data_IF_058634144976
#
_entry.id   IF_058634144976
#
_cell.length_a   1.000
_cell.length_b   1.000
_cell.length_c   1.000
_cell.angle_alpha   90.00
_cell.angle_beta   90.00
_cell.angle_gamma   90.00
#
_symmetry.space_group_name_H-M   'P 1'
#
loop_
_entity.id
_entity.type
_entity.pdbx_description
1 polymer ?
#
# COMPACT_ATOMS: atom_id res chain seq x y z
N UNK A 1 21.80 19.49 24.28
CA UNK A 1 20.55 18.96 23.20
C UNK A 1 21.54 17.71 23.12
N UNK A 2 20.53 16.61 23.03
CA UNK A 2 20.81 14.69 22.40
C UNK A 2 21.00 14.68 21.39
N UNK A 3 21.85 13.62 20.91
CA UNK A 3 22.19 13.61 19.52
C UNK A 3 20.80 12.71 19.02
N UNK A 4 20.08 12.19 19.50
CA UNK A 4 18.53 11.50 19.45
C UNK A 4 17.75 12.97 19.37
N UNK A 5 17.45 14.20 19.98
CA UNK A 5 17.05 15.38 19.34
C UNK A 5 17.16 16.17 18.42
N UNK A 6 18.76 16.60 18.23
CA UNK A 6 19.02 16.60 17.00
C UNK A 6 18.22 15.92 15.62
N UNK A 7 18.68 14.72 15.29
CA UNK A 7 18.34 13.61 14.67
C UNK A 7 16.32 13.97 14.58
N UNK A 8 15.78 14.00 15.44
CA UNK A 8 14.52 14.32 15.18
C UNK A 8 14.13 15.48 14.92
N UNK A 9 14.50 16.84 15.20
CA UNK A 9 14.69 17.86 14.33
C UNK A 9 14.97 18.25 13.06
N UNK A 10 16.07 17.33 12.65
CA UNK A 10 16.11 17.40 11.54
C UNK A 10 15.21 16.26 10.59
N UNK A 11 14.76 15.11 10.95
CA UNK A 11 13.34 14.24 10.44
C UNK A 11 11.94 15.68 10.15
N UNK A 12 11.80 16.24 11.69
CA UNK A 12 10.74 17.02 11.27
C UNK A 12 10.74 17.95 10.16
N UNK A 13 12.17 18.88 10.14
CA UNK A 13 12.78 19.93 9.45
C UNK A 13 12.67 19.38 8.01
N UNK A 14 12.85 18.30 7.41
CA UNK A 14 13.48 17.98 6.34
C UNK A 14 12.82 17.40 5.45
N UNK A 15 12.67 18.36 3.93
CA UNK A 15 11.91 18.03 3.06
C UNK A 15 12.36 17.12 1.61
N UNK A 16 13.49 17.29 1.95
CA UNK A 16 14.07 16.25 0.33
C UNK A 16 14.85 14.98 1.10
N UNK A 17 14.78 14.52 2.66
CA UNK A 17 15.49 12.72 2.79
C UNK A 17 14.25 12.10 2.39
N UNK A 18 15.18 11.19 1.76
CA UNK A 18 14.39 10.02 0.86
C UNK A 18 14.47 8.29 1.28
N UNK A 19 15.30 8.62 2.26
CA UNK A 19 16.36 7.28 2.94
C UNK A 19 16.63 7.54 4.21
N UNK A 20 16.41 7.22 4.88
CA UNK A 20 16.89 6.88 6.20
C UNK A 20 17.67 5.60 6.70
N UNK A 21 18.86 5.69 7.29
CA UNK A 21 19.39 4.21 7.73
C UNK A 21 19.62 4.37 9.27
N UNK A 22 19.33 3.80 10.21
CA UNK A 22 19.78 3.83 11.56
C UNK A 22 20.09 2.31 11.97
N UNK A 23 21.23 2.55 12.20
CA UNK A 23 22.16 1.51 13.10
C UNK A 23 22.35 2.01 14.54
N UNK A 24 22.34 0.89 15.38
CA UNK A 24 22.59 1.02 16.96
C UNK A 24 24.01 0.03 16.61
N UNK A 25 25.07 0.48 16.96
CA UNK A 25 25.98 -0.39 17.27
C UNK A 25 26.19 -0.67 18.69
N UNK A 26 25.52 -0.62 19.44
CA UNK A 26 25.72 -1.06 20.55
C UNK A 26 24.31 -2.12 21.47
N UNK A 27 25.02 -3.62 21.46
CA UNK A 27 24.05 -4.50 22.14
C UNK A 27 23.10 -4.07 23.71
N UNK A 28 24.00 -2.88 24.14
CA UNK A 28 24.43 -2.36 25.82
C UNK A 28 23.06 -1.56 26.21
N UNK A 29 22.64 -2.16 26.77
CA UNK A 29 21.16 -0.95 27.22
C UNK A 29 19.79 -1.36 26.53
N UNK A 30 19.74 -2.48 26.37
CA UNK A 30 18.18 -2.84 26.70
C UNK A 30 17.65 -1.96 28.21
N UNK A 31 16.81 -0.95 28.13
CA UNK A 31 16.37 -0.02 29.07
C UNK A 31 15.63 -1.64 30.14
N UNK A 32 15.74 -1.28 31.44
CA UNK A 32 14.84 -2.58 32.12
C UNK A 32 13.10 -2.35 32.33
N UNK A 33 12.81 -1.34 31.63
CA UNK A 33 11.67 -0.88 31.30
C UNK A 33 10.92 -1.45 29.79
N UNK A 34 11.87 -1.79 29.15
CA UNK A 34 11.88 -1.71 27.43
C UNK A 34 11.52 -0.26 26.57
N UNK A 35 11.91 0.61 27.16
CA UNK A 35 12.03 1.94 26.20
C UNK A 35 13.43 2.33 26.69
N UNK A 36 13.87 2.85 25.27
CA UNK A 36 14.39 4.35 25.27
C UNK A 36 14.24 5.34 24.71
N UNK A 37 14.14 6.36 26.03
CA UNK A 37 13.95 7.58 25.43
C UNK A 37 13.70 8.61 24.03
N UNK A 38 15.45 7.51 23.63
CA UNK A 38 15.84 8.42 22.46
C UNK A 38 15.02 7.97 21.08
N UNK A 39 14.34 6.82 21.21
CA UNK A 39 13.71 6.04 20.30
C UNK A 39 12.17 6.89 20.27
N UNK A 40 11.67 7.47 21.58
CA UNK A 40 10.13 7.96 21.68
C UNK A 40 10.25 9.09 20.38
N UNK A 41 11.38 10.14 20.59
CA UNK A 41 11.70 11.30 20.04
C UNK A 41 11.86 11.26 18.35
N UNK A 42 12.21 10.17 18.32
CA UNK A 42 12.70 9.73 16.94
C UNK A 42 11.92 9.04 16.32
N UNK A 43 10.88 8.48 16.89
CA UNK A 43 9.83 7.52 16.16
C UNK A 43 8.45 8.66 16.16
N UNK A 44 7.93 9.66 17.12
CA UNK A 44 7.43 10.86 16.78
C UNK A 44 8.03 11.26 15.57
N UNK A 45 8.78 11.92 15.26
CA UNK A 45 9.44 12.57 14.20
C UNK A 45 9.41 11.93 13.03
N UNK A 46 9.62 10.46 12.84
CA UNK A 46 9.19 9.74 11.71
C UNK A 46 7.94 9.88 11.58
N UNK A 47 6.69 9.57 12.28
CA UNK A 47 5.43 9.88 11.81
C UNK A 47 4.97 11.20 11.35
N UNK A 48 5.84 11.93 11.34
CA UNK A 48 5.26 13.76 10.92
C UNK A 48 6.21 14.19 9.82
N UNK A 49 7.64 13.18 9.19
CA UNK A 49 7.92 13.41 8.34
C UNK A 49 7.37 13.10 7.25
N UNK A 50 7.52 14.26 5.99
CA UNK A 50 6.51 14.20 4.59
C UNK A 50 7.74 13.30 3.65
N UNK A 51 8.78 13.97 3.64
CA UNK A 51 9.65 13.34 2.34
C UNK A 51 10.56 11.72 2.77
N UNK A 52 9.97 10.96 3.76
CA UNK A 52 10.95 10.06 4.09
C UNK A 52 10.20 8.60 3.25
N UNK A 53 10.81 8.10 2.13
CA UNK A 53 10.48 7.08 1.59
C UNK A 53 10.58 5.30 1.82
N UNK A 54 12.16 5.56 2.59
CA UNK A 54 12.54 4.35 2.92
C UNK A 54 13.36 4.75 4.33
N UNK A 55 12.97 3.72 5.13
CA UNK A 55 13.66 3.42 6.48
C UNK A 55 14.12 2.18 6.38
N UNK A 56 15.81 1.97 6.49
CA UNK A 56 16.43 0.98 6.95
C UNK A 56 17.05 0.97 8.27
N UNK A 57 16.52 -0.34 9.18
CA UNK A 57 16.86 0.18 10.38
C UNK A 57 17.57 -1.10 11.55
N UNK A 58 18.53 -0.97 12.08
CA UNK A 58 19.34 -2.34 12.39
C UNK A 58 18.89 -1.69 14.05
N UNK A 59 17.96 -2.46 14.54
CA UNK A 59 17.42 -2.05 16.01
C UNK A 59 17.49 -2.90 17.21
N UNK A 60 19.06 -3.14 17.64
CA UNK A 60 19.24 -4.13 18.56
C UNK A 60 19.18 -3.80 19.65
N UNK A 61 19.14 -1.95 20.35
CA UNK A 61 18.28 -1.81 21.48
C UNK A 61 17.44 -1.32 21.59
N UNK A 62 16.16 -1.49 20.76
CA UNK A 62 15.01 -1.33 20.47
C UNK A 62 14.21 -2.74 21.86
N UNK A 63 13.48 -1.62 23.18
CA UNK A 63 12.46 -2.71 23.59
C UNK A 63 11.22 -3.26 22.52
N UNK A 64 10.31 -3.69 22.96
CA UNK A 64 9.20 -4.73 22.72
C UNK A 64 8.25 -3.25 22.52
N UNK A 65 7.64 -2.36 23.63
CA UNK A 65 7.34 -1.22 23.30
C UNK A 65 7.58 -0.66 22.19
N UNK A 66 8.88 -0.01 22.26
CA UNK A 66 9.38 1.05 21.59
C UNK A 66 9.22 0.44 20.01
N UNK A 67 9.32 -1.20 20.02
CA UNK A 67 8.88 -1.69 18.84
C UNK A 67 7.88 -1.69 18.27
N UNK A 68 6.94 -1.73 19.05
CA UNK A 68 5.12 -1.54 18.81
C UNK A 68 5.26 0.12 18.43
N UNK A 69 5.56 1.09 18.88
CA UNK A 69 5.40 2.63 18.78
C UNK A 69 5.93 2.83 17.45
N UNK A 70 7.33 1.83 17.03
CA UNK A 70 7.37 2.14 15.68
C UNK A 70 6.83 1.73 14.82
N UNK A 71 6.17 0.33 14.81
CA UNK A 71 4.98 0.09 13.79
C UNK A 71 3.74 0.83 13.94
N UNK A 72 3.06 1.63 14.99
CA UNK A 72 2.36 2.75 15.01
C UNK A 72 3.05 3.69 14.46
N UNK A 73 4.14 4.26 14.10
CA UNK A 73 4.45 5.47 13.56
C UNK A 73 4.64 5.32 12.21
N UNK A 74 5.31 3.86 11.97
CA UNK A 74 4.53 3.20 10.23
C UNK A 74 3.63 3.73 10.18
N UNK A 75 2.63 3.39 10.63
CA UNK A 75 1.41 3.04 9.83
C UNK A 75 0.58 4.68 10.66
N UNK A 76 1.16 5.72 10.94
CA UNK A 76 0.65 6.92 11.24
C UNK A 76 1.55 7.69 9.83
N UNK A 77 2.80 7.22 9.61
CA UNK A 77 3.66 8.18 8.28
C UNK A 77 2.53 7.60 6.69
N UNK A 78 2.39 9.02 6.18
CA UNK A 78 1.83 8.76 4.55
C UNK A 78 2.98 8.52 3.55
N UNK A 79 3.85 8.55 4.16
CA UNK A 79 5.25 9.02 3.24
C UNK A 79 5.93 7.63 3.09
N UNK A 80 6.13 6.84 3.98
CA UNK A 80 6.74 5.71 3.65
C UNK A 80 6.62 4.28 3.35
N UNK A 81 7.01 3.43 2.16
CA UNK A 81 6.82 2.67 1.36
C UNK A 81 7.97 1.65 1.52
N UNK A 82 8.75 1.89 1.50
CA UNK A 82 9.66 0.45 2.35
C UNK A 82 10.42 0.51 3.51
N UNK A 83 10.13 -1.03 4.50
CA UNK A 83 10.75 -0.82 5.88
C UNK A 83 11.73 -1.80 5.01
N UNK A 84 13.17 -2.39 5.93
CA UNK A 84 13.64 -2.91 5.83
C UNK A 84 14.56 -2.96 7.08
N UNK A 85 14.24 -4.05 7.99
CA UNK A 85 14.41 -4.46 9.46
C UNK A 85 15.42 -5.52 9.58
N UNK A 86 16.33 -5.58 10.42
CA UNK A 86 16.97 -6.21 11.42
C UNK A 86 17.77 -6.59 12.39
N UNK A 87 18.59 -7.11 12.88
CA UNK A 87 18.88 -6.99 14.45
C UNK A 87 17.75 -6.96 15.30
N UNK A 88 16.84 -7.32 15.01
CA UNK A 88 15.55 -7.27 16.13
C UNK A 88 15.40 -8.43 17.33
N UNK A 89 15.59 -8.42 18.54
CA UNK A 89 15.31 -9.25 19.17
C UNK A 89 13.83 -9.81 18.93
N UNK A 90 13.88 -11.13 18.85
CA UNK A 90 12.69 -11.72 18.66
C UNK A 90 11.20 -11.77 19.06
N UNK A 91 11.37 -11.34 20.40
CA UNK A 91 10.20 -10.54 20.94
C UNK A 91 9.48 -9.10 20.22
N UNK A 92 10.74 -8.67 20.04
CA UNK A 92 10.44 -7.03 19.55
C UNK A 92 9.72 -7.17 17.93
N UNK A 93 10.54 -8.29 17.29
CA UNK A 93 9.77 -8.13 16.01
C UNK A 93 8.80 -8.80 16.08
N UNK A 94 8.02 -9.67 17.24
CA UNK A 94 7.07 -10.26 17.29
C UNK A 94 5.94 -9.09 17.75
N UNK A 95 5.94 -7.99 18.57
CA UNK A 95 5.27 -6.92 18.81
C UNK A 95 5.26 -6.08 17.68
N UNK A 96 6.18 -5.83 16.87
CA UNK A 96 6.26 -4.90 15.88
C UNK A 96 4.85 -5.94 14.82
N UNK A 97 5.25 -6.53 14.44
CA UNK A 97 4.28 -7.20 13.61
C UNK A 97 2.80 -7.59 13.71
N UNK A 98 2.85 -7.67 15.33
CA UNK A 98 1.25 -7.96 15.71
C UNK A 98 0.51 -6.36 15.82
N UNK A 99 1.46 -5.52 15.99
CA UNK A 99 0.68 -4.12 15.89
C UNK A 99 0.70 -3.76 14.43
N UNK A 100 1.61 -4.11 13.29
CA UNK A 100 1.60 -3.65 12.11
C UNK A 100 0.82 -4.34 11.46
N UNK A 101 -0.06 -5.64 11.89
CA UNK A 101 -0.48 -6.43 10.83
C UNK A 101 -2.29 -5.96 11.12
N UNK A 102 -2.14 -5.65 12.04
CA UNK A 102 -3.62 -5.13 12.49
C UNK A 102 -3.98 -4.13 11.88
N UNK A 103 -5.20 -3.87 10.77
CA UNK A 103 -5.70 -2.93 9.96
C UNK A 103 -5.06 -3.12 8.40
N UNK A 104 -3.80 -4.15 8.32
CA UNK A 104 -2.78 -4.11 7.35
C UNK A 104 -3.64 -4.33 5.90
N UNK A 105 -4.60 -5.23 5.98
CA UNK A 105 -5.07 -4.97 4.18
C UNK A 105 -5.57 -3.72 3.91
N UNK A 106 -6.08 -2.65 4.51
CA UNK A 106 -6.19 -1.43 3.83
C UNK A 106 -5.08 -0.34 4.01
N UNK A 107 -3.80 -1.33 4.19
CA UNK A 107 -2.35 -0.14 3.83
C UNK A 107 -2.54 0.01 2.17
N UNK A 108 -2.41 1.11 1.21
CA UNK A 108 -2.28 1.09 -0.03
C UNK A 108 -0.83 2.19 -0.13
N UNK A 109 -0.21 2.00 0.84
CA UNK A 109 1.28 3.09 0.79
C UNK A 109 2.46 1.96 0.57
N UNK A 110 2.23 1.02 1.48
CA UNK A 110 3.83 -0.14 1.62
C UNK A 110 3.99 -1.00 0.80
N UNK A 111 4.95 -1.00 -0.28
CA UNK A 111 5.62 -2.09 -1.42
C UNK A 111 6.46 -2.84 -1.11
N UNK A 112 7.20 -2.37 0.39
CA UNK A 112 7.97 -3.41 0.68
C UNK A 112 8.27 -3.18 2.11
N UNK A 113 7.81 -4.51 2.99
CA UNK A 113 8.51 -4.67 4.40
C UNK A 113 9.34 -6.08 4.30
N UNK A 114 10.54 -5.89 4.80
CA UNK A 114 11.07 -6.94 4.87
C UNK A 114 12.02 -6.93 5.87
N UNK A 115 12.17 -7.96 6.70
CA UNK A 115 12.70 -8.20 7.92
C UNK A 115 14.09 -9.83 7.79
N UNK A 116 15.10 -8.83 8.24
CA UNK A 116 15.75 -9.79 8.45
C UNK A 116 16.39 -10.80 10.18
N UNK A 117 15.74 -11.86 10.99
CA UNK A 117 15.99 -12.29 11.68
C UNK A 117 14.21 -13.21 11.96
N UNK A 118 14.24 -13.52 13.41
CA UNK A 118 13.76 -14.64 13.64
C UNK A 118 12.12 -13.96 14.69
N UNK A 119 11.15 -14.25 13.86
CA UNK A 119 9.66 -14.10 14.88
C UNK A 119 9.34 -15.03 15.60
N UNK A 120 8.55 -14.61 16.73
CA UNK A 120 7.61 -16.12 17.31
C UNK A 120 7.09 -16.80 16.54
N UNK A 121 6.50 -18.24 16.37
CA UNK A 121 5.57 -18.85 15.56
C UNK A 121 4.22 -18.67 15.35
N UNK A 122 3.90 -18.14 17.31
CA UNK A 122 1.99 -17.33 16.97
C UNK A 122 2.37 -15.79 16.37
N UNK A 123 3.32 -15.78 15.97
CA UNK A 123 3.35 -14.03 14.96
C UNK A 123 3.58 -14.08 13.75
N UNK A 124 3.89 -15.28 12.77
CA UNK A 124 4.38 -15.75 11.64
C UNK A 124 2.55 -15.02 10.87
N UNK A 125 1.62 -15.72 11.12
CA UNK A 125 0.46 -14.94 10.73
C UNK A 125 0.59 -13.48 10.73
N UNK A 126 0.52 -12.62 11.73
CA UNK A 126 0.97 -11.01 10.94
C UNK A 126 1.73 -10.73 10.58
N UNK A 127 2.99 -11.42 10.58
CA UNK A 127 4.39 -11.25 9.66
C UNK A 127 3.51 -11.44 7.95
N UNK A 128 3.16 -12.71 7.79
CA UNK A 128 3.01 -13.13 6.39
C UNK A 128 1.48 -12.18 5.86
N UNK A 129 0.53 -11.83 6.64
CA UNK A 129 -0.57 -10.33 6.38
C UNK A 129 0.06 -9.50 5.79
N UNK A 130 1.31 -8.99 6.80
CA UNK A 130 2.18 -7.76 6.07
C UNK A 130 2.85 -7.66 4.92
N UNK A 131 3.62 -9.05 4.45
CA UNK A 131 4.19 -9.19 3.43
C UNK A 131 3.19 -9.71 2.30
N UNK A 132 1.97 -10.56 2.43
CA UNK A 132 0.36 -10.26 1.28
C UNK A 132 0.10 -9.28 1.39
N UNK A 133 0.43 -8.25 2.10
CA UNK A 133 -0.51 -6.60 1.74
C UNK A 133 0.62 -6.15 0.94
N UNK A 134 2.27 -5.96 1.27
CA UNK A 134 3.00 -5.43 0.56
C UNK A 134 3.04 -6.27 -0.85
N UNK A 135 3.08 -6.98 -0.96
CA UNK A 135 3.57 -7.47 -2.29
C UNK A 135 2.46 -7.82 -3.38
N UNK A 136 0.92 -7.29 -2.46
CA UNK A 136 -0.35 -7.24 -3.51
C UNK A 136 -0.38 -5.57 -3.60
N UNK A 137 0.42 -4.54 -3.00
CA UNK A 137 0.89 -3.22 -3.74
C UNK A 137 1.97 -2.96 -4.50
N UNK A 138 3.03 -4.22 -4.16
CA UNK A 138 4.13 -4.08 -5.36
C UNK A 138 3.43 -4.63 -6.65
N UNK A 139 3.19 -5.74 -6.72
CA UNK A 139 1.72 -6.15 -8.09
C UNK A 139 1.17 -5.22 -8.48
N UNK A 140 0.54 -4.59 -7.70
CA UNK A 140 -0.52 -3.85 -8.00
C UNK A 140 0.34 -2.20 -9.43
N UNK A 141 1.70 -1.91 -8.70
CA UNK A 141 2.60 -0.79 -9.28
C UNK A 141 3.12 -1.35 -9.82
N UNK A 142 4.02 -2.52 -10.05
CA UNK A 142 4.29 -3.21 -11.30
C UNK A 142 3.42 -3.38 -12.56
N UNK A 143 2.55 -3.70 -12.14
CA UNK A 143 1.10 -3.76 -13.35
C UNK A 143 0.69 -2.60 -13.75
N UNK A 144 1.05 -1.37 -13.49
CA UNK A 144 0.31 -0.34 -13.54
C UNK A 144 1.42 0.42 -14.18
N UNK A 145 2.80 0.25 -13.82
CA UNK A 145 3.94 1.07 -14.55
C UNK A 145 4.32 0.33 -16.07
N UNK A 146 3.50 -0.56 -16.39
CA UNK A 146 3.34 -1.24 -17.50
C UNK A 146 2.06 -0.03 -18.55
N UNK A 147 2.06 0.88 -18.55
CA UNK A 147 0.63 1.74 -18.99
C UNK A 147 1.22 1.86 -19.89
N UNK A 148 2.56 2.62 -20.42
CA UNK A 148 3.13 2.66 -21.70
C UNK A 148 3.14 2.00 -22.61
N UNK A 149 3.53 0.81 -22.27
CA UNK A 149 3.05 -0.33 -23.23
C UNK A 149 2.25 -1.58 -23.71
N UNK A 150 1.32 -1.15 -22.60
CA UNK A 150 -0.33 -2.00 -22.48
C UNK A 150 -0.76 -1.36 -23.75
N UNK A 151 -1.31 -2.63 -24.37
CA UNK A 151 -2.65 -2.15 -25.60
C UNK A 151 -3.80 -1.36 -24.81
N UNK A 152 -4.64 -0.94 -25.58
CA UNK A 152 -5.46 -0.24 -25.54
C UNK A 152 -6.79 -1.05 -24.39
N UNK A 153 -6.87 -2.37 -24.46
CA UNK A 153 -7.75 -3.23 -24.16
C UNK A 153 -6.74 -4.29 -23.09
N UNK A 154 -6.13 -3.32 -22.65
CA UNK A 154 -4.52 -4.80 -21.38
C UNK A 154 -5.88 -4.88 -20.03
N UNK A 155 -6.81 -5.54 -19.45
CA UNK A 155 -7.44 -5.40 -18.65
C UNK A 155 -6.56 -5.55 -17.60
N UNK A 156 -5.50 -6.25 -17.40
CA UNK A 156 -4.33 -6.32 -16.13
C UNK A 156 -4.19 -5.03 -15.85
N UNK A 157 -3.54 -4.14 -16.74
CA UNK A 157 -3.21 -2.72 -16.69
C UNK A 157 -3.97 -1.96 -16.17
N UNK A 158 -5.31 -2.02 -16.79
CA UNK A 158 -6.25 -1.35 -16.81
C UNK A 158 -6.80 -1.24 -15.41
N UNK A 159 -7.16 -2.33 -14.54
CA UNK A 159 -7.64 -2.39 -13.42
C UNK A 159 -6.52 -1.89 -12.15
N UNK A 160 -5.09 -2.66 -12.63
CA UNK A 160 -4.55 -1.63 -11.62
C UNK A 160 -4.08 -0.47 -11.51
N UNK A 161 -4.64 0.34 -12.69
CA UNK A 161 -4.67 1.71 -12.82
C UNK A 161 -5.64 1.97 -12.38
N UNK A 162 -6.41 1.53 -12.61
CA UNK A 162 -8.12 2.33 -12.01
C UNK A 162 -7.90 1.77 -9.96
N UNK A 163 -6.99 0.77 -9.55
CA UNK A 163 -6.60 0.69 -8.56
C UNK A 163 -6.00 1.93 -7.61
N UNK A 164 -4.65 1.73 -8.24
CA UNK A 164 -3.48 2.62 -7.94
C UNK A 164 -3.82 3.90 -7.91
N UNK A 165 -5.01 5.09 -8.97
CA UNK A 165 -5.00 5.96 -9.38
C UNK A 165 -5.81 6.77 -8.10
N UNK A 166 -6.19 5.50 -6.96
CA UNK A 166 -7.59 6.46 -5.99
C UNK A 166 -6.12 6.07 -4.62
N UNK A 167 -4.84 5.70 -4.88
CA UNK A 167 -3.98 6.01 -3.88
C UNK A 167 -2.74 6.44 -4.00
N UNK A 168 -2.59 8.24 -3.90
CA UNK A 168 -1.26 8.74 -4.37
C UNK A 168 -0.30 8.02 -4.14
N UNK A 169 0.07 7.49 -2.83
CA UNK A 169 1.28 6.87 -2.52
C UNK A 169 1.71 5.98 -3.27
N UNK A 170 0.71 4.85 -3.87
CA UNK A 170 1.16 3.68 -5.57
C UNK A 170 1.10 4.51 -6.40
N UNK A 171 0.38 5.87 -6.75
CA UNK A 171 0.50 6.14 -7.82
C UNK A 171 2.36 7.03 -8.03
N UNK A 172 2.48 7.44 -6.97
CA UNK A 172 4.12 8.23 -7.08
C UNK A 172 5.88 6.73 -7.27
N UNK A 173 4.53 5.68 -6.43
CA UNK A 173 5.41 4.20 -6.92
C UNK A 173 5.51 4.01 -8.52
N UNK A 174 4.43 3.85 -9.32
CA UNK A 174 4.43 3.79 -10.58
C UNK A 174 4.81 4.63 -11.07
N UNK A 175 5.36 6.11 -10.93
CA UNK A 175 5.79 7.26 -11.34
C UNK A 175 7.42 6.72 -11.36
N UNK A 176 7.52 6.30 -10.45
CA UNK A 176 9.32 6.02 -10.17
C UNK A 176 9.34 4.73 -10.92
N UNK A 177 8.62 3.97 -10.79
CA UNK A 177 9.23 2.57 -11.41
C UNK A 177 9.05 2.48 -12.70
N UNK A 178 8.05 3.44 -13.30
CA UNK A 178 7.74 3.41 -15.01
C UNK A 178 8.80 4.82 -15.62
N UNK A 179 8.99 5.14 -14.98
CA UNK A 179 10.51 6.39 -15.00
C UNK A 179 9.38 7.79 -15.94
N UNK A 180 8.65 8.00 -15.17
CA UNK A 180 7.01 8.95 -15.41
C UNK A 180 7.70 9.97 -14.67
N UNK A 181 7.83 11.35 -15.12
CA UNK A 181 7.35 12.68 -14.43
C UNK A 181 5.53 12.61 -14.17
N UNK A 182 5.23 13.18 -13.39
CA UNK A 182 3.92 13.49 -12.79
C UNK A 182 3.28 13.83 -13.58
N UNK A 183 3.11 14.44 -15.00
CA UNK A 183 2.21 15.47 -15.73
C UNK A 183 2.29 14.01 -16.68
N UNK A 184 3.24 13.51 -17.57
CA UNK A 184 3.12 12.17 -18.34
C UNK A 184 2.53 11.11 -17.08
N UNK A 185 2.55 10.93 -16.57
CA UNK A 185 1.89 9.99 -15.44
C UNK A 185 0.76 10.39 -15.88
N UNK A 186 -0.16 11.47 -15.35
CA UNK A 186 -1.94 11.72 -15.32
C UNK A 186 -2.03 11.60 -16.41
N UNK A 187 -1.53 11.67 -17.32
CA UNK A 187 -1.91 12.24 -19.14
C UNK A 187 -2.43 10.47 -19.62
N UNK A 188 -1.56 9.73 -18.62
CA UNK A 188 -1.30 8.49 -19.30
C UNK A 188 -2.29 7.72 -18.38
N UNK A 189 -2.96 7.67 -17.04
CA UNK A 189 -3.50 7.32 -16.44
C UNK A 189 -5.49 7.83 -16.39
N UNK A 190 -5.37 9.22 -17.17
CA UNK A 190 -6.54 10.07 -17.38
C UNK A 190 -7.30 9.27 -18.79
N UNK A 191 -6.52 8.35 -19.68
CA UNK A 191 -6.59 8.39 -20.90
C UNK A 191 -7.14 6.56 -20.63
N UNK A 192 -6.01 6.20 -19.94
CA UNK A 192 -6.18 4.77 -19.09
C UNK A 192 -7.59 5.00 -18.85
N UNK A 193 -8.24 5.65 -18.25
CA UNK A 193 -9.51 5.95 -17.35
C UNK A 193 -10.62 5.84 -18.13
N UNK A 194 -10.53 6.47 -18.93
CA UNK A 194 -11.94 7.52 -20.17
C UNK A 194 -11.89 5.58 -20.74
N UNK A 195 -11.03 4.57 -20.79
CA UNK A 195 -11.68 3.31 -21.30
C UNK A 195 -12.65 2.55 -20.43
N UNK A 196 -12.82 3.00 -19.30
CA UNK A 196 -13.46 2.08 -18.08
C UNK A 196 -14.49 3.74 -17.61
N UNK A 197 -14.81 4.39 -18.31
CA UNK A 197 -15.55 5.79 -17.82
C UNK A 197 -17.34 5.32 -18.14
N UNK A 198 -17.79 4.22 -19.46
CA UNK A 198 -18.61 3.84 -19.55
C UNK A 198 -19.10 2.21 -18.85
N UNK A 199 -20.30 2.04 -18.96
CA UNK A 199 -20.66 0.58 -18.17
C UNK A 199 -20.07 -0.32 -18.88
N UNK A 200 -20.31 -0.43 -20.26
CA UNK A 200 -19.48 -1.26 -21.08
C UNK A 200 -18.10 -1.44 -21.38
N UNK A 201 -17.43 -0.62 -21.04
CA UNK A 201 -16.16 -0.46 -20.94
C UNK A 201 -15.39 -0.99 -19.33
N UNK A 202 -16.23 -0.47 -18.71
CA UNK A 202 -16.04 -0.91 -16.72
C UNK A 202 -16.02 -2.30 -16.86
N UNK A 203 -17.60 -2.54 -17.27
CA UNK A 203 -18.07 -4.36 -17.35
C UNK A 203 -17.07 -5.54 -18.42
N UNK A 204 -16.11 -4.90 -19.40
CA UNK A 204 -15.41 -5.70 -20.05
C UNK A 204 -13.97 -5.75 -19.39
N UNK A 205 -13.42 -4.57 -18.64
CA UNK A 205 -12.49 -4.66 -17.95
C UNK A 205 -12.51 -5.64 -16.52
N UNK A 206 -13.53 -5.31 -15.97
CA UNK A 206 -14.05 -6.28 -15.07
C UNK A 206 -14.76 -7.87 -15.27
N UNK A 207 -14.47 -7.93 -16.57
CA UNK A 207 -14.55 -9.67 -16.90
C UNK A 207 -16.21 -10.23 -16.78
N UNK A 208 -16.81 -9.40 -16.49
CA UNK A 208 -18.49 -9.62 -16.02
C UNK A 208 -19.46 -9.72 -17.45
N UNK A 209 -18.88 -8.86 -19.03
CA UNK A 209 -19.30 -8.90 -19.99
C UNK A 209 -18.37 -8.83 -21.42
N UNK A 210 -18.20 -9.37 -22.32
CA UNK A 210 -17.43 -9.43 -23.58
C UNK A 210 -17.44 -8.59 -24.14
N UNK A 211 -18.40 -7.56 -24.21
CA UNK A 211 -18.83 -6.66 -25.46
C UNK A 211 -19.40 -5.50 -24.70
N UNK A 212 -20.68 -5.79 -24.46
CA UNK A 212 -21.76 -4.76 -23.85
C UNK A 212 -22.69 -5.32 -22.79
N UNK A 213 -23.09 -4.53 -22.12
CA UNK A 213 -24.46 -4.95 -21.10
C UNK A 213 -25.85 -4.58 -21.72
N UNK A 214 -26.54 -5.65 -21.07
CA UNK A 214 -27.95 -5.78 -22.28
C UNK A 214 -28.42 -6.42 -21.32
N UNK A 215 -29.63 -5.68 -20.56
CA UNK A 215 -30.07 -6.56 -19.90
C UNK A 215 -31.46 -7.47 -20.42
N UNK A 216 -32.27 -8.68 -19.42
CA UNK A 216 -33.55 -8.94 -19.96
C UNK A 216 -34.39 -7.66 -19.75
N UNK A 217 -35.72 -8.20 -20.57
CA UNK A 217 -36.72 -7.24 -20.25
C UNK A 217 -37.23 -8.07 -19.25
N UNK A 218 -37.90 -6.63 -18.36
CA UNK A 218 -39.02 -7.14 -16.97
C UNK A 218 -40.17 -7.09 -17.53
N UNK A 219 -41.20 -7.12 -16.98
CA UNK A 219 -42.80 -7.05 -17.17
C UNK A 219 -43.06 -5.99 -16.28
N UNK A 220 -41.97 -5.65 -15.19
CA UNK A 220 -42.32 -4.83 -13.82
C UNK A 220 -41.95 -3.46 -14.28
N UNK A 221 -41.34 -2.91 -15.55
CA UNK A 221 -40.97 -1.41 -15.64
C UNK A 221 -40.01 -0.98 -14.81
N UNK A 222 -39.08 -1.68 -14.07
CA UNK A 222 -38.17 -1.25 -13.21
C UNK A 222 -37.03 -0.89 -14.32
N UNK A 223 -36.41 0.63 -13.86
CA UNK A 223 -34.71 0.65 -14.64
C UNK A 223 -34.08 -0.19 -13.87
N UNK A 224 -33.11 -0.81 -15.26
CA UNK A 224 -32.47 -2.03 -15.16
C UNK A 224 -30.48 -0.88 -15.43
N UNK A 225 -29.67 -2.03 -15.57
CA UNK A 225 -28.48 -1.92 -14.97
C UNK A 225 -28.17 -0.94 -17.02
N UNK A 226 -29.17 -1.06 -17.83
CA UNK A 226 -28.58 -0.79 -19.26
C UNK A 226 -29.14 0.35 -19.46
N UNK A 227 -30.34 0.61 -18.88
CA UNK A 227 -31.22 1.94 -18.90
C UNK A 227 -30.16 3.17 -18.33
N UNK A 228 -29.10 2.60 -17.39
CA UNK A 228 -28.28 4.39 -17.16
C UNK A 228 -27.47 4.47 -17.71
N UNK A 229 -28.20 6.18 -18.21
CA UNK A 229 -27.09 7.05 -18.94
C UNK A 229 -25.60 7.28 -18.51
N UNK A 230 -24.67 7.92 -19.06
CA UNK A 230 -23.40 8.25 -18.70
C UNK A 230 -23.06 8.73 -17.55
N UNK A 231 -24.12 9.63 -17.46
CA UNK A 231 -24.51 10.79 -16.12
C UNK A 231 -24.47 9.70 -14.68
N UNK A 232 -25.55 8.64 -14.81
CA UNK A 232 -26.08 8.03 -13.84
C UNK A 232 -24.56 6.99 -13.32
N UNK A 233 -24.38 6.52 -14.81
CA UNK A 233 -23.16 5.07 -14.37
C UNK A 233 -22.09 6.46 -13.75
N UNK A 234 -21.58 7.16 -13.88
CA UNK A 234 -20.53 7.83 -13.81
C UNK A 234 -20.27 8.34 -12.18
N UNK A 235 -21.61 8.72 -11.54
CA UNK A 235 -22.10 8.76 -10.21
C UNK A 235 -22.10 7.39 -9.51
N UNK A 236 -22.27 6.41 -10.10
CA UNK A 236 -22.22 4.92 -9.47
C UNK A 236 -20.83 4.41 -9.33
N UNK A 237 -19.88 5.05 -10.74
CA UNK A 237 -18.21 4.79 -10.66
C UNK A 237 -17.45 5.12 -9.72
N UNK A 238 -18.00 6.71 -9.05
CA UNK A 238 -17.08 6.60 -7.63
C UNK A 238 -16.91 5.94 -6.60
N UNK A 239 -17.87 5.17 -6.41
CA UNK A 239 -17.54 4.09 -5.43
C UNK A 239 -17.48 2.67 -5.89
N UNK A 240 -17.07 2.36 -7.09
CA UNK A 240 -17.30 1.19 -7.25
C UNK A 240 -15.81 1.51 -8.28
N UNK A 241 -14.86 0.34 -8.16
CA UNK A 241 -13.64 0.19 -8.40
C UNK A 241 -13.77 -1.34 -9.15
N UNK A 242 -12.71 -1.58 -10.19
CA UNK A 242 -12.48 -2.71 -11.16
C UNK A 242 -12.54 -3.55 -10.19
N UNK A 243 -11.41 -4.00 -9.05
CA UNK A 243 -11.59 -5.16 -8.20
C UNK A 243 -12.72 -5.39 -7.06
N UNK A 244 -13.76 -4.63 -7.21
CA UNK A 244 -14.92 -4.87 -6.10
C UNK A 244 -16.08 -5.43 -6.85
N UNK A 245 -15.59 -5.74 -8.07
CA UNK A 245 -16.31 -7.32 -8.90
C UNK A 245 -15.73 -8.20 -8.85
N UNK A 246 -16.14 -9.32 -7.24
CA UNK A 246 -15.78 -10.74 -7.24
C UNK A 246 -16.11 -11.55 -8.20
N UNK A 247 -15.47 -12.13 -8.51
CA UNK A 247 -15.59 -13.56 -9.48
C UNK A 247 -16.20 -14.82 -8.35
N UNK A 248 -16.79 -15.47 -8.60
CA UNK A 248 -17.30 -16.55 -7.47
C UNK A 248 -16.29 -17.85 -8.26
N UNK A 249 -15.73 -17.99 -7.13
CA UNK A 249 -15.04 -19.11 -6.81
C UNK A 249 -16.49 -20.21 -7.76
N UNK A 250 -14.90 -20.53 -8.97
CA UNK A 250 -15.66 -21.46 -9.80
C UNK A 250 -15.35 -23.18 -9.13
N UNK A 251 -17.04 -23.19 -8.32
CA UNK A 251 -16.73 -24.64 -7.98
C UNK A 251 -16.27 -25.41 -9.21
N UNK A 252 -15.03 -26.41 -8.75
CA UNK A 252 -14.51 -27.10 -9.21
C UNK A 252 -15.40 -28.33 -9.28
N UNK A 253 -16.34 -29.15 -9.47
CA UNK A 253 -17.70 -29.90 -9.35
C UNK A 253 -16.38 -31.36 -9.49
N UNK A 254 -15.41 -31.56 -9.51
CA UNK A 254 -14.98 -33.12 -9.62
C UNK A 254 -16.23 -34.14 -9.84
N UNK A 255 -16.26 -34.26 -10.75
CA UNK A 255 -17.20 -35.27 -11.39
C UNK A 255 -16.44 -36.75 -11.70
#
# INVERSE_FOLDING_TARGET
MTLSLAIAEFLRSTTTLQRLEVRADNAVLVHPDGQNPCWNVILESLSQNRSLRRLDAALCDMGTRDAGDLADSVKRNTCIRRLYLDDMLKANATAFFRRLSKDIEENYRLTAVDYNGHIDEDAVSDWLAVKATTWRNCGLVARAARIKQASHFDRYVTRAVDRVSRYPALLDEVARSAKLDQAELAVLVRDRLRQIRSLDGFMRVAGVVKERVICHPTADGRTQLDDLNEDCWSHVRRYLATDDVKHGAVQVNNG
#
